data_IF_723786640204
#
_entry.id   IF_723786640204
#
_cell.length_a   1.000
_cell.length_b   1.000
_cell.length_c   1.000
_cell.angle_alpha   90.00
_cell.angle_beta   90.00
_cell.angle_gamma   90.00
#
_symmetry.space_group_name_H-M   'P 1'
#
loop_
_entity.id
_entity.type
_entity.pdbx_description
1 polymer ?
#
# COMPACT_ATOMS: atom_id res chain seq x y z
N UNK A 1 7.51 -18.38 51.12
CA UNK A 1 7.77 -17.97 49.98
C UNK A 1 8.06 -17.73 49.02
N UNK A 2 9.82 -17.97 49.22
CA UNK A 2 10.52 -17.55 47.66
C UNK A 2 10.91 -18.96 47.52
N UNK A 3 10.37 -20.06 47.96
CA UNK A 3 10.66 -21.33 47.63
C UNK A 3 9.48 -21.66 46.56
N UNK A 4 8.16 -21.02 46.48
CA UNK A 4 7.66 -20.88 45.53
C UNK A 4 7.42 -20.34 44.57
N UNK A 5 8.20 -19.00 44.92
CA UNK A 5 7.88 -18.07 43.68
C UNK A 5 9.04 -19.02 42.65
N UNK A 6 9.83 -19.72 43.15
CA UNK A 6 10.97 -20.25 42.62
C UNK A 6 10.29 -21.36 40.94
N UNK A 7 9.35 -21.98 41.34
CA UNK A 7 8.79 -23.19 41.36
C UNK A 7 7.80 -22.63 39.91
N UNK A 8 6.98 -21.65 40.61
CA UNK A 8 5.74 -20.96 39.60
C UNK A 8 6.95 -20.16 38.35
N UNK A 9 7.96 -19.80 38.39
CA UNK A 9 8.84 -19.26 37.83
C UNK A 9 9.34 -20.58 36.93
N UNK A 10 10.00 -21.43 37.63
CA UNK A 10 10.46 -22.50 36.53
C UNK A 10 9.13 -23.26 35.53
N UNK A 11 8.19 -23.60 36.31
CA UNK A 11 6.96 -23.68 35.53
C UNK A 11 6.19 -22.72 34.45
N UNK A 12 6.22 -21.56 34.38
CA UNK A 12 5.85 -20.56 33.62
C UNK A 12 7.38 -20.41 32.37
N UNK A 13 8.32 -20.82 32.68
CA UNK A 13 10.04 -20.90 32.39
C UNK A 13 9.84 -21.85 31.25
N UNK A 14 8.99 -23.19 31.66
CA UNK A 14 8.71 -24.87 31.02
C UNK A 14 7.57 -24.61 29.74
N UNK A 15 6.75 -23.17 29.75
CA UNK A 15 5.99 -23.13 28.78
C UNK A 15 6.66 -22.62 27.12
N UNK A 16 8.19 -22.67 26.95
CA UNK A 16 8.66 -22.83 26.02
C UNK A 16 8.05 -23.93 24.65
N UNK A 17 7.45 -22.67 24.18
CA UNK A 17 6.88 -23.13 22.53
C UNK A 17 7.39 -24.34 22.58
N UNK A 18 6.19 -25.81 22.92
CA UNK A 18 6.94 -26.71 21.89
C UNK A 18 5.82 -26.67 20.61
N UNK A 19 6.93 -26.27 19.52
CA UNK A 19 5.85 -26.03 18.11
C UNK A 19 5.92 -27.94 17.87
N UNK A 20 4.45 -28.11 17.64
CA UNK A 20 4.39 -29.42 17.91
C UNK A 20 3.92 -29.66 16.62
N UNK A 21 4.88 -30.24 15.78
CA UNK A 21 5.04 -30.50 14.70
C UNK A 21 3.43 -31.12 14.81
N UNK A 22 2.69 -31.06 13.11
CA UNK A 22 1.34 -31.35 13.01
C UNK A 22 1.56 -32.57 11.87
N UNK A 23 0.90 -33.68 11.67
CA UNK A 23 1.43 -34.84 10.97
C UNK A 23 -0.38 -35.28 10.09
N UNK A 24 0.10 -35.33 8.75
CA UNK A 24 -1.21 -35.73 7.62
C UNK A 24 -0.96 -37.05 7.93
N UNK A 25 -2.28 -37.65 8.84
CA UNK A 25 -3.01 -39.21 8.51
C UNK A 25 -2.94 -39.89 7.16
N UNK A 26 -2.09 -41.36 6.90
CA UNK A 26 -2.83 -41.33 5.40
C UNK A 26 -3.55 -42.46 5.40
N UNK A 27 -4.47 -42.62 4.43
CA UNK A 27 -4.04 -42.45 2.97
C UNK A 27 -4.83 -41.21 2.67
N UNK A 28 -4.15 -39.97 1.62
CA UNK A 28 -4.73 -39.17 1.33
C UNK A 28 -4.33 -38.90 -0.57
N UNK A 29 -5.71 -39.09 -1.32
CA UNK A 29 -5.58 -38.74 -2.50
C UNK A 29 -6.12 -37.17 -2.70
N UNK A 30 -5.22 -36.79 -3.73
CA UNK A 30 -5.95 -35.65 -4.37
C UNK A 30 -5.99 -35.80 -5.76
N UNK A 31 -6.60 -36.42 -6.46
CA UNK A 31 -6.61 -36.27 -7.53
C UNK A 31 -7.38 -35.16 -8.70
N UNK A 32 -6.59 -34.01 -9.53
CA UNK A 32 -6.93 -32.79 -9.89
C UNK A 32 -7.84 -32.12 -9.24
N UNK A 33 -7.52 -31.92 -7.80
CA UNK A 33 -7.75 -30.85 -6.87
C UNK A 33 -7.75 -29.62 -7.21
N UNK A 34 -8.46 -28.56 -6.22
CA UNK A 34 -8.03 -27.29 -6.78
C UNK A 34 -7.58 -27.00 -5.34
N UNK A 35 -6.17 -26.30 -5.88
CA UNK A 35 -5.10 -25.25 -4.68
C UNK A 35 -5.69 -25.50 -3.23
N UNK A 36 -7.00 -24.66 -3.28
CA UNK A 36 -7.32 -23.77 -1.97
C UNK A 36 -8.07 -24.89 -1.10
N UNK A 37 -8.85 -25.93 -1.72
CA UNK A 37 -9.34 -27.21 -1.27
C UNK A 37 -8.66 -27.88 -0.51
N UNK A 38 -7.54 -29.00 -1.43
CA UNK A 38 -6.65 -29.23 -0.97
C UNK A 38 -5.65 -28.48 0.31
N UNK A 39 -5.38 -27.50 0.14
CA UNK A 39 -5.01 -27.12 1.53
C UNK A 39 -6.05 -27.35 2.33
N UNK A 40 -7.36 -26.74 2.55
CA UNK A 40 -8.19 -26.74 3.41
C UNK A 40 -8.44 -28.02 4.06
N UNK A 41 -8.53 -28.88 3.26
CA UNK A 41 -8.75 -30.79 3.73
C UNK A 41 -7.52 -30.72 4.55
N UNK A 42 -6.76 -30.73 4.12
CA UNK A 42 -5.50 -30.58 5.05
C UNK A 42 -5.26 -30.07 6.37
N UNK A 43 -5.67 -28.83 6.53
CA UNK A 43 -5.96 -28.27 7.92
C UNK A 43 -7.25 -28.82 8.78
N UNK A 44 -7.98 -29.18 7.24
CA UNK A 44 -9.55 -29.97 8.73
C UNK A 44 -9.42 -31.56 9.42
N UNK A 45 -8.21 -32.22 8.51
CA UNK A 45 -7.46 -33.11 8.78
C UNK A 45 -6.80 -33.00 10.04
N UNK A 46 -5.92 -32.01 10.25
CA UNK A 46 -4.69 -32.36 11.05
C UNK A 46 -5.22 -31.81 12.39
N UNK A 47 -6.99 -30.67 12.63
CA UNK A 47 -7.47 -29.38 13.21
C UNK A 47 -6.14 -28.04 13.03
N UNK A 48 -5.08 -27.87 12.57
CA UNK A 48 -4.48 -27.01 12.51
C UNK A 48 -5.86 -25.26 11.89
N UNK A 49 -5.27 -24.32 12.45
CA UNK A 49 -6.05 -22.98 12.55
C UNK A 49 -4.72 -22.40 11.42
N UNK A 50 -6.00 -21.61 10.41
CA UNK A 50 -5.07 -21.35 8.84
C UNK A 50 -5.58 -19.85 9.04
N UNK A 51 -4.99 -19.27 8.12
CA UNK A 51 -5.39 -18.01 7.43
C UNK A 51 -4.88 -18.01 5.34
N UNK A 52 -5.50 -17.55 4.30
CA UNK A 52 -5.38 -16.94 3.53
C UNK A 52 -4.91 -15.24 2.89
N UNK A 53 -3.57 -15.14 3.02
CA UNK A 53 -3.27 -13.79 2.94
C UNK A 53 -3.13 -13.49 1.27
N UNK A 54 -3.57 -14.41 0.57
CA UNK A 54 -3.58 -14.41 -0.53
C UNK A 54 -4.75 -13.54 -1.35
N UNK A 55 -5.02 -12.16 -1.44
CA UNK A 55 -6.17 -11.64 -1.67
C UNK A 55 -6.05 -11.30 -3.49
N UNK A 56 -4.89 -10.88 -3.92
CA UNK A 56 -4.78 -11.06 -5.40
C UNK A 56 -4.14 -11.55 -6.09
N UNK A 57 -3.76 -12.96 -7.06
CA UNK A 57 -4.83 -12.74 -7.64
C UNK A 57 -5.73 -14.20 -6.35
N UNK A 58 -6.68 -14.16 -6.49
CA UNK A 58 -7.77 -15.04 -5.37
C UNK A 58 -7.56 -16.66 -5.26
N UNK A 59 -7.13 -17.35 -4.25
CA UNK A 59 -7.33 -18.65 -3.97
C UNK A 59 -7.17 -19.73 -5.48
N UNK A 60 -8.52 -19.01 -5.83
CA UNK A 60 -9.08 -20.07 -7.48
C UNK A 60 -8.04 -20.07 -8.26
N UNK A 61 -7.39 -19.06 -8.81
CA UNK A 61 -6.58 -19.10 -9.98
C UNK A 61 -5.43 -19.58 -9.95
N UNK A 62 -5.29 -20.09 -8.34
CA UNK A 62 -3.60 -21.12 -8.67
C UNK A 62 -4.10 -22.66 -9.11
N UNK A 63 -5.29 -22.93 -9.44
CA UNK A 63 -5.56 -24.27 -10.41
C UNK A 63 -5.41 -25.02 -9.25
N UNK A 64 -5.19 -26.50 -9.88
CA UNK A 64 -5.34 -27.89 -8.97
C UNK A 64 -4.16 -28.06 -9.12
N UNK A 65 -4.05 -29.35 -7.78
CA UNK A 65 -2.96 -29.91 -7.68
C UNK A 65 -3.21 -31.74 -7.30
N UNK A 66 -2.04 -32.85 -8.31
CA UNK A 66 -2.68 -34.01 -7.73
C UNK A 66 -1.45 -34.12 -7.06
N UNK A 67 -2.22 -35.07 -6.02
CA UNK A 67 -1.34 -35.14 -5.05
C UNK A 67 -1.59 -36.73 -4.09
N UNK A 68 -0.50 -37.95 -4.20
CA UNK A 68 -0.90 -39.05 -3.10
C UNK A 68 -0.10 -39.05 -2.05
N UNK A 69 -0.53 -39.04 -0.93
CA UNK A 69 -0.04 -39.71 0.71
C UNK A 69 0.03 -41.25 0.90
N UNK A 70 0.66 -41.76 0.79
CA UNK A 70 0.83 -43.51 0.67
C UNK A 70 0.85 -43.55 2.45
N UNK A 71 1.79 -42.79 3.11
CA UNK A 71 2.07 -42.64 4.43
C UNK A 71 2.49 -41.24 5.22
N UNK A 72 2.08 -41.44 6.45
CA UNK A 72 2.07 -40.71 7.63
C UNK A 72 3.03 -39.36 7.20
N UNK A 73 2.80 -38.10 7.00
CA UNK A 73 4.10 -37.53 6.71
C UNK A 73 3.35 -35.49 7.43
N UNK A 74 4.72 -34.84 7.67
CA UNK A 74 4.72 -33.74 8.14
C UNK A 74 3.49 -32.87 7.74
N UNK A 75 3.29 -31.88 8.59
CA UNK A 75 2.18 -31.14 7.70
C UNK A 75 2.94 -30.18 6.73
N UNK A 76 3.68 -29.45 7.28
CA UNK A 76 4.29 -28.40 6.48
C UNK A 76 5.16 -29.00 5.32
N UNK A 77 5.75 -30.34 5.55
CA UNK A 77 5.96 -31.08 4.01
C UNK A 77 5.03 -31.25 3.20
N UNK A 78 3.96 -31.74 3.58
CA UNK A 78 2.78 -31.47 2.65
C UNK A 78 2.33 -30.84 1.96
N UNK A 79 2.42 -29.56 2.64
CA UNK A 79 1.95 -27.48 2.42
C UNK A 79 3.30 -27.59 1.30
N UNK A 80 4.64 -27.30 1.63
CA UNK A 80 5.37 -27.50 0.50
C UNK A 80 5.60 -27.63 -0.76
N UNK A 81 4.88 -29.18 -1.00
CA UNK A 81 4.54 -29.68 -2.05
C UNK A 81 3.41 -29.24 -2.59
N UNK A 82 2.56 -28.73 -1.83
CA UNK A 82 1.27 -27.76 -2.97
C UNK A 82 1.57 -26.74 -3.05
N UNK A 83 2.53 -25.85 -2.56
CA UNK A 83 2.64 -24.16 -2.38
C UNK A 83 3.58 -23.93 -3.15
N UNK A 84 4.79 -24.43 -3.20
CA UNK A 84 6.08 -24.03 -4.05
C UNK A 84 5.88 -24.18 -5.33
N UNK A 85 5.43 -24.91 -6.27
CA UNK A 85 5.32 -25.10 -7.51
C UNK A 85 4.03 -23.80 -7.70
N UNK A 86 3.18 -23.43 -7.03
CA UNK A 86 2.58 -22.32 -7.08
C UNK A 86 2.68 -20.90 -7.26
N UNK A 87 4.25 -20.93 -6.31
CA UNK A 87 4.90 -19.77 -6.19
C UNK A 87 3.99 -18.78 -4.90
N UNK A 88 3.60 -20.04 -3.66
CA UNK A 88 3.00 -19.78 -2.17
C UNK A 88 4.32 -20.18 -1.45
N UNK A 89 4.08 -19.95 -0.01
CA UNK A 89 4.41 -19.92 0.97
C UNK A 89 3.48 -19.86 2.19
N UNK A 90 3.96 -20.86 3.24
CA UNK A 90 3.33 -20.48 4.44
C UNK A 90 4.69 -19.83 5.64
N UNK A 91 3.90 -19.02 7.08
CA UNK A 91 4.45 -18.85 7.92
C UNK A 91 3.57 -19.37 8.87
N UNK A 92 4.05 -19.69 10.17
CA UNK A 92 3.36 -19.82 11.26
C UNK A 92 3.63 -18.87 12.31
N UNK A 93 2.44 -18.35 13.37
CA UNK A 93 2.20 -17.29 13.88
C UNK A 93 2.90 -17.94 15.35
N UNK A 94 3.44 -17.25 16.22
CA UNK A 94 3.29 -17.60 17.78
C UNK A 94 2.09 -18.27 18.37
N UNK A 95 0.85 -17.83 17.54
CA UNK A 95 -0.40 -18.59 18.31
C UNK A 95 -1.17 -19.73 16.86
N UNK A 96 0.16 -20.40 16.70
CA UNK A 96 0.04 -21.86 15.85
C UNK A 96 -0.98 -21.61 14.35
N UNK A 97 -1.25 -20.25 14.19
CA UNK A 97 -1.90 -20.01 12.56
C UNK A 97 -1.25 -20.21 11.72
N UNK A 98 -1.44 -20.83 10.35
CA UNK A 98 -0.69 -21.34 9.32
C UNK A 98 -0.96 -20.14 8.44
N UNK A 99 -0.50 -19.23 7.93
CA UNK A 99 -0.55 -17.85 7.30
C UNK A 99 -0.09 -18.31 5.62
N UNK A 100 -1.07 -18.63 4.42
CA UNK A 100 -0.62 -18.95 3.23
C UNK A 100 -0.57 -17.61 2.47
N UNK A 101 0.79 -17.36 2.22
CA UNK A 101 0.77 -16.48 1.43
C UNK A 101 1.19 -16.48 0.06
N UNK A 102 1.66 -15.39 -0.72
CA UNK A 102 2.35 -15.59 -2.15
C UNK A 102 4.08 -15.26 -1.91
N UNK A 103 4.64 -16.16 -2.31
CA UNK A 103 6.09 -15.98 -2.23
C UNK A 103 6.91 -14.70 -2.75
N UNK A 104 7.05 -13.72 -1.91
CA UNK A 104 7.37 -12.41 -2.77
C UNK A 104 8.98 -13.07 -3.68
N UNK A 105 9.08 -12.78 -4.79
CA UNK A 105 10.09 -12.44 -5.60
C UNK A 105 11.32 -11.80 -4.63
N UNK A 106 10.63 -10.55 -4.01
CA UNK A 106 11.49 -9.95 -2.89
C UNK A 106 12.78 -10.40 -2.05
N UNK A 107 13.95 -10.46 -2.11
CA UNK A 107 14.82 -10.95 -1.05
C UNK A 107 14.42 -10.48 0.00
N UNK A 108 14.49 -11.52 1.24
CA UNK A 108 14.57 -10.67 2.52
C UNK A 108 14.97 -9.51 2.74
N UNK A 109 14.15 -8.06 3.40
CA UNK A 109 14.79 -7.36 3.44
C UNK A 109 15.72 -7.16 4.12
N UNK A 110 16.72 -6.98 3.80
CA UNK A 110 18.36 -6.94 4.63
C UNK A 110 17.99 -6.08 5.78
N UNK A 111 17.70 -5.90 7.01
CA UNK A 111 17.56 -5.10 7.97
C UNK A 111 19.36 -5.22 8.90
N UNK A 112 19.45 -4.21 8.94
CA UNK A 112 21.01 -4.08 9.47
C UNK A 112 20.40 -3.10 11.06
N UNK A 113 21.61 -2.77 12.07
CA UNK A 113 21.81 -2.25 13.07
C UNK A 113 22.74 -1.33 12.99
N UNK A 114 22.61 0.11 13.01
CA UNK A 114 23.82 0.84 13.03
C UNK A 114 23.53 1.78 13.96
N UNK A 115 24.60 2.32 14.57
CA UNK A 115 24.96 2.92 15.70
C UNK A 115 25.26 4.01 15.54
N UNK A 116 24.83 5.31 15.88
CA UNK A 116 25.04 6.81 15.95
C UNK A 116 25.35 7.18 17.21
N UNK A 117 26.46 7.85 17.42
CA UNK A 117 27.16 8.87 18.46
C UNK A 117 26.59 9.83 18.65
N UNK A 118 25.87 11.06 19.69
CA UNK A 118 25.53 11.94 19.91
C UNK A 118 26.33 13.06 20.82
N UNK A 119 25.80 14.66 20.08
CA UNK A 119 27.11 15.13 20.55
C UNK A 119 26.50 16.40 21.96
N UNK A 120 25.29 17.26 21.07
CA UNK A 120 24.82 17.93 21.22
C UNK A 120 22.98 17.99 21.73
N UNK A 121 22.55 16.78 21.32
CA UNK A 121 21.10 16.09 21.66
C UNK A 121 20.98 14.85 22.23
N UNK A 122 20.28 14.76 23.73
CA UNK A 122 20.44 13.77 24.21
C UNK A 122 19.47 12.32 23.38
N UNK A 123 20.70 11.19 23.67
CA UNK A 123 19.49 10.18 22.89
C UNK A 123 18.56 9.38 23.50
N UNK A 124 18.00 9.90 25.27
CA UNK A 124 16.95 9.54 25.60
C UNK A 124 15.95 10.61 24.85
N UNK A 125 16.26 11.95 24.59
CA UNK A 125 15.46 12.99 23.79
C UNK A 125 14.62 12.16 22.42
N UNK A 126 16.00 11.63 21.54
CA UNK A 126 15.68 11.42 19.99
C UNK A 126 14.98 9.82 20.47
N UNK A 127 15.34 8.63 21.14
CA UNK A 127 14.78 7.73 21.18
C UNK A 127 13.39 8.19 21.89
N UNK A 128 12.77 8.85 22.46
CA UNK A 128 11.19 9.13 22.97
C UNK A 128 10.63 9.88 22.00
N UNK A 129 11.35 10.84 20.88
CA UNK A 129 10.57 11.19 20.00
C UNK A 129 9.79 10.24 19.34
N UNK A 130 8.20 10.95 19.54
CA UNK A 130 6.83 9.97 18.31
C UNK A 130 7.56 10.11 16.64
N UNK A 131 7.94 11.54 15.82
CA UNK A 131 8.05 11.41 14.96
C UNK A 131 9.08 10.65 14.53
N UNK A 132 10.50 10.51 15.34
CA UNK A 132 11.48 9.74 14.48
C UNK A 132 11.24 8.33 14.97
N UNK A 133 10.40 7.89 15.82
CA UNK A 133 9.65 6.82 15.66
C UNK A 133 8.92 5.84 14.45
N UNK A 134 8.00 7.11 14.19
CA UNK A 134 7.13 6.79 12.86
C UNK A 134 8.00 6.49 11.55
N UNK A 135 9.57 6.93 11.82
CA UNK A 135 9.91 6.83 10.38
C UNK A 135 10.35 5.47 10.38
N UNK A 136 10.09 4.98 11.39
CA UNK A 136 11.23 3.38 11.18
C UNK A 136 9.99 2.80 10.30
N UNK A 137 10.56 1.95 9.87
CA UNK A 137 9.95 0.53 9.04
C UNK A 137 8.34 -0.39 9.54
N UNK A 138 7.83 -1.37 9.33
CA UNK A 138 7.25 -2.20 10.14
C UNK A 138 8.19 -3.33 11.39
N UNK A 139 9.36 -3.44 10.83
CA UNK A 139 10.36 -4.10 11.20
C UNK A 139 11.57 -3.50 11.89
N UNK A 140 11.37 -2.18 11.70
CA UNK A 140 12.33 -1.05 12.35
C UNK A 140 12.37 -1.03 14.18
N UNK A 141 13.24 -0.79 14.78
CA UNK A 141 13.93 -0.55 16.27
C UNK A 141 14.26 0.68 16.27
N UNK A 142 14.27 1.26 17.39
CA UNK A 142 15.39 2.37 18.26
C UNK A 142 15.28 2.18 19.17
N UNK A 143 17.01 2.14 19.80
CA UNK A 143 17.21 1.69 20.98
C UNK A 143 17.85 2.67 21.16
N UNK A 144 18.32 2.81 22.88
CA UNK A 144 19.44 3.36 23.24
C UNK A 144 21.09 3.06 23.58
N UNK A 145 21.89 3.45 23.21
CA UNK A 145 23.16 2.85 23.44
C UNK A 145 23.67 2.84 24.61
N UNK A 146 24.99 2.56 25.12
CA UNK A 146 25.44 2.41 26.14
C UNK A 146 26.13 3.89 26.10
N UNK A 147 25.24 4.85 26.69
CA UNK A 147 25.59 6.47 26.59
C UNK A 147 25.02 7.28 25.94
N UNK A 148 25.52 8.25 25.35
CA UNK A 148 25.11 9.20 24.69
C UNK A 148 24.84 8.58 22.81
N UNK A 149 24.07 7.92 23.13
CA UNK A 149 23.80 6.74 21.26
C UNK A 149 22.79 6.10 20.88
N UNK A 150 22.71 6.35 20.35
CA UNK A 150 21.35 5.34 19.28
C UNK A 150 21.70 4.41 18.62
N UNK A 151 21.15 3.32 18.87
CA UNK A 151 20.78 2.17 17.95
C UNK A 151 20.06 2.12 16.97
N UNK A 152 19.73 1.76 15.62
CA UNK A 152 18.85 1.87 14.65
C UNK A 152 18.91 0.79 13.71
N UNK A 153 17.74 0.13 14.05
CA UNK A 153 17.84 -1.26 13.28
C UNK A 153 17.04 -1.25 12.15
N UNK A 154 17.11 -1.31 11.02
CA UNK A 154 16.14 -0.75 9.95
C UNK A 154 16.51 -1.30 8.70
N UNK A 155 16.02 -0.98 7.40
CA UNK A 155 16.53 -0.70 5.90
C UNK A 155 17.63 0.02 5.91
N UNK A 156 18.75 -0.79 5.30
CA UNK A 156 19.81 0.62 4.70
C UNK A 156 19.13 1.62 4.02
N UNK A 157 18.00 1.80 3.41
CA UNK A 157 17.66 2.90 2.69
C UNK A 157 17.05 4.02 3.49
N UNK A 158 16.77 3.34 4.50
CA UNK A 158 15.86 4.06 5.69
C UNK A 158 17.10 4.81 7.00
N UNK A 159 18.03 3.86 6.88
CA UNK A 159 19.41 4.34 7.88
C UNK A 159 19.96 5.39 7.21
N UNK A 160 20.01 5.52 5.50
CA UNK A 160 20.69 6.68 5.33
C UNK A 160 20.14 8.00 5.39
N UNK A 161 18.70 7.77 5.58
CA UNK A 161 17.31 9.13 6.05
C UNK A 161 17.54 9.57 7.22
N UNK A 162 17.75 8.78 8.22
CA UNK A 162 18.00 8.73 9.72
C UNK A 162 19.34 9.46 10.01
N UNK A 163 20.44 8.99 8.81
CA UNK A 163 21.96 9.25 8.92
C UNK A 163 21.86 10.98 8.94
N UNK A 164 20.70 11.71 7.73
CA UNK A 164 20.57 13.17 7.16
C UNK A 164 20.08 13.45 8.50
N UNK A 165 19.11 13.12 8.98
CA UNK A 165 18.27 13.65 9.88
C UNK A 165 19.28 13.90 11.47
N UNK A 166 19.96 12.99 12.14
CA UNK A 166 20.53 12.97 12.63
C UNK A 166 21.89 14.33 12.65
N UNK A 167 22.59 14.18 11.52
CA UNK A 167 23.63 15.25 10.94
C UNK A 167 22.74 16.51 11.38
N UNK A 168 21.38 16.85 10.70
CA UNK A 168 20.59 17.87 11.27
C UNK A 168 20.67 18.43 12.32
N UNK A 169 20.11 17.51 13.29
CA UNK A 169 19.73 18.02 14.76
C UNK A 169 20.56 17.68 15.77
N UNK A 170 21.78 16.92 15.28
CA UNK A 170 22.74 17.04 16.33
C UNK A 170 23.82 18.12 16.41
N UNK A 171 23.73 19.63 16.39
CA UNK A 171 24.21 20.26 16.40
C UNK A 171 24.18 21.60 17.76
N UNK A 172 25.28 22.75 18.06
CA UNK A 172 25.22 23.07 19.17
C UNK A 172 23.75 24.00 19.19
N UNK A 173 23.20 24.22 18.26
CA UNK A 173 21.36 24.90 18.59
C UNK A 173 20.55 24.13 18.24
N UNK A 174 20.41 22.58 18.30
CA UNK A 174 19.67 21.58 18.37
C UNK A 174 18.29 22.32 18.96
N UNK A 175 17.84 23.13 19.49
CA UNK A 175 16.31 23.22 20.36
C UNK A 175 15.99 24.14 18.95
N UNK A 176 16.18 24.97 18.23
CA UNK A 176 15.88 25.72 17.72
C UNK A 176 15.81 24.86 15.75
N UNK A 177 16.43 24.16 15.45
CA UNK A 177 16.73 23.28 14.37
C UNK A 177 15.30 22.09 14.60
N UNK A 178 15.67 21.44 16.09
CA UNK A 178 14.23 20.33 15.79
C UNK A 178 13.12 20.81 15.87
N UNK A 179 12.62 21.63 16.19
CA UNK A 179 11.47 22.43 16.03
C UNK A 179 11.35 22.90 14.31
N UNK A 180 11.91 23.01 14.14
CA UNK A 180 11.94 23.54 12.28
C UNK A 180 11.92 22.32 11.70
N UNK A 181 12.68 20.90 12.03
CA UNK A 181 12.59 19.40 11.43
C UNK A 181 11.46 19.04 12.02
N UNK A 182 10.99 19.36 13.05
CA UNK A 182 8.92 19.03 13.48
C UNK A 182 8.38 19.04 12.38
N UNK A 183 8.49 20.60 11.96
CA UNK A 183 8.01 20.96 11.02
C UNK A 183 7.95 20.12 9.27
N UNK A 184 9.24 20.29 9.53
CA UNK A 184 9.80 19.06 8.01
C UNK A 184 9.45 18.07 8.04
N UNK A 185 9.45 17.01 9.18
CA UNK A 185 9.39 15.65 9.16
C UNK A 185 7.67 15.68 8.96
N UNK A 186 6.38 16.79 9.68
CA UNK A 186 5.40 16.04 9.74
C UNK A 186 5.24 16.26 8.19
N UNK A 187 5.44 17.14 7.13
CA UNK A 187 5.50 17.59 5.70
C UNK A 187 6.04 16.11 5.06
N UNK A 188 7.14 16.06 5.04
CA UNK A 188 7.71 14.36 4.47
C UNK A 188 7.04 13.02 5.22
N UNK A 189 6.55 13.25 6.45
CA UNK A 189 6.04 11.80 6.82
C UNK A 189 4.06 12.05 5.54
N UNK A 190 3.52 13.06 5.69
CA UNK A 190 2.43 12.98 5.20
C UNK A 190 3.06 12.98 3.53
N UNK A 191 3.57 12.89 2.90
CA UNK A 191 4.18 12.96 1.28
C UNK A 191 4.54 11.58 0.78
N UNK A 192 5.10 10.73 2.16
CA UNK A 192 5.85 9.69 1.63
C UNK A 192 5.09 8.12 2.67
N UNK A 193 4.22 8.58 3.58
CA UNK A 193 3.36 7.57 3.81
C UNK A 193 1.89 7.99 4.84
N UNK A 194 0.92 8.31 3.68
CA UNK A 194 -0.29 8.73 3.56
C UNK A 194 -1.06 7.76 4.67
N UNK A 195 -1.34 8.21 5.35
CA UNK A 195 -2.30 7.40 6.49
C UNK A 195 -3.50 6.89 6.56
N UNK A 196 -3.46 5.45 5.99
CA UNK A 196 -4.89 4.78 6.71
C UNK A 196 -5.33 5.20 7.79
N UNK A 197 -6.62 5.95 8.04
CA UNK A 197 -7.65 5.89 9.12
C UNK A 197 -7.40 4.77 9.95
N UNK A 198 -6.73 5.13 11.04
CA UNK A 198 -6.70 4.03 12.43
C UNK A 198 -8.06 4.49 13.36
N UNK A 199 -8.93 3.25 13.18
CA UNK A 199 -10.24 3.70 14.04
C UNK A 199 -9.62 3.63 15.73
N UNK A 200 -10.05 4.73 16.41
CA UNK A 200 -10.31 5.40 17.81
C UNK A 200 -11.29 4.24 18.24
N UNK A 201 -10.58 2.97 19.51
CA UNK A 201 -11.58 2.21 20.46
C UNK A 201 -11.83 3.37 21.24
N UNK A 202 -13.12 3.29 21.96
CA UNK A 202 -13.74 3.87 23.31
C UNK A 202 -13.99 3.05 23.60
N UNK A 203 -13.70 2.61 25.13
CA UNK A 203 -14.41 1.72 25.96
C UNK A 203 -14.77 2.79 27.17
N UNK A 204 -16.02 3.08 27.57
CA UNK A 204 -17.18 2.36 28.94
C UNK A 204 -18.20 3.19 28.82
N UNK A 205 -19.02 2.33 29.37
CA UNK A 205 -19.98 2.07 29.82
C UNK A 205 -21.17 3.23 30.74
N UNK A 206 -22.41 2.81 29.91
CA UNK A 206 -24.14 2.94 30.32
C UNK A 206 -24.53 4.02 30.85
N UNK A 207 -26.06 4.05 30.80
CA UNK A 207 -27.29 3.46 30.53
C UNK A 207 -28.22 4.27 29.21
N UNK A 208 -29.20 2.83 29.31
CA UNK A 208 -30.04 3.07 28.44
C UNK A 208 -31.11 4.99 28.13
N UNK A 209 -30.80 4.70 26.44
CA UNK A 209 -31.90 5.55 26.25
C UNK A 209 -32.24 5.33 24.60
N UNK A 210 -33.38 4.62 23.79
CA UNK A 210 -33.76 4.44 22.57
C UNK A 210 -32.84 3.84 21.37
N UNK A 211 -33.20 2.68 21.06
CA UNK A 211 -32.37 2.27 20.23
C UNK A 211 -33.29 2.62 19.05
N UNK A 212 -32.17 3.47 18.21
CA UNK A 212 -32.41 3.87 16.81
C UNK A 212 -32.12 2.69 15.80
N UNK A 213 -33.15 2.51 14.78
CA UNK A 213 -32.64 0.82 13.66
C UNK A 213 -31.27 1.29 13.39
N UNK A 214 -30.18 0.16 13.21
CA UNK A 214 -29.37 0.49 13.17
C UNK A 214 -28.91 0.73 11.65
N UNK A 215 -28.02 1.91 11.46
CA UNK A 215 -27.24 2.05 10.63
C UNK A 215 -26.33 1.32 9.84
N UNK A 216 -26.67 1.04 8.83
CA UNK A 216 -26.16 -0.17 8.12
C UNK A 216 -24.58 0.53 7.54
N UNK A 217 -23.43 -0.15 8.28
CA UNK A 217 -22.03 -0.58 8.30
C UNK A 217 -21.95 -1.52 7.86
N UNK A 218 -21.41 -1.23 6.30
CA UNK A 218 -20.95 -2.38 5.66
C UNK A 218 -20.70 -1.50 4.22
N UNK A 219 -19.16 -2.13 4.51
CA UNK A 219 -17.85 -2.18 3.48
C UNK A 219 -18.84 -3.08 1.99
N UNK A 220 -20.06 -1.79 1.29
CA UNK A 220 -20.61 -2.29 0.49
C UNK A 220 -19.94 -1.84 -0.75
N UNK A 221 -20.05 -3.14 -1.65
CA UNK A 221 -19.83 -2.81 -3.20
C UNK A 221 -20.56 -1.77 -3.58
N UNK A 222 -19.80 -0.31 -4.49
CA UNK A 222 -20.13 0.65 -4.75
C UNK A 222 -21.64 0.83 -5.43
N UNK A 223 -21.43 -0.29 -6.43
CA UNK A 223 -22.90 -0.61 -7.35
C UNK A 223 -24.11 -0.87 -6.43
N UNK A 224 -24.03 -1.52 -5.64
CA UNK A 224 -24.75 -2.00 -4.75
C UNK A 224 -25.68 -1.10 -3.32
N UNK A 225 -24.59 -0.05 -3.44
CA UNK A 225 -24.65 1.37 -2.37
C UNK A 225 -25.68 2.05 -3.53
N UNK A 226 -25.02 2.04 -4.71
CA UNK A 226 -25.68 2.92 -5.37
C UNK A 226 -26.92 2.78 -6.20
N UNK A 227 -27.54 1.46 -6.71
CA UNK A 227 -28.79 0.61 -6.89
C UNK A 227 -29.16 0.83 -5.65
N UNK A 228 -29.02 0.66 -4.18
CA UNK A 228 -29.95 1.09 -2.99
C UNK A 228 -30.29 2.60 -2.92
N UNK A 229 -29.57 3.31 -3.16
CA UNK A 229 -29.47 4.63 -2.75
C UNK A 229 -30.83 5.02 -3.80
N UNK A 230 -30.50 5.18 -5.29
CA UNK A 230 -31.61 5.76 -6.85
C UNK A 230 -32.73 4.71 -6.26
N UNK A 231 -32.95 3.37 -5.65
CA UNK A 231 -34.31 3.05 -5.87
C UNK A 231 -34.94 3.84 -4.34
N UNK A 232 -34.12 4.18 -3.17
CA UNK A 232 -34.73 4.18 -2.10
C UNK A 232 -34.95 6.16 -2.08
N UNK A 233 -34.26 7.06 -3.26
CA UNK A 233 -34.67 8.20 -3.96
C UNK A 233 -35.80 8.24 -5.24
N UNK A 234 -36.06 6.46 -5.66
CA UNK A 234 -37.11 6.52 -6.68
C UNK A 234 -36.94 7.47 -7.45
N UNK A 235 -35.61 7.47 -8.13
CA UNK A 235 -35.15 8.17 -9.46
C UNK A 235 -34.24 7.39 -10.46
N UNK A 236 -34.42 7.60 -11.71
CA UNK A 236 -33.61 6.99 -13.01
C UNK A 236 -31.91 6.98 -12.87
N UNK A 237 -31.37 6.33 -12.84
CA UNK A 237 -29.98 6.61 -13.75
C UNK A 237 -29.41 5.64 -14.34
N UNK A 238 -28.27 5.71 -14.96
CA UNK A 238 -27.27 5.20 -15.96
C UNK A 238 -25.80 5.82 -15.26
N UNK A 239 -25.10 3.74 -15.96
CA UNK A 239 -24.08 4.44 -15.04
C UNK A 239 -23.26 4.18 -16.59
N UNK A 240 -22.57 5.09 -16.52
CA UNK A 240 -21.58 5.12 -18.41
C UNK A 240 -20.71 5.04 -18.31
N UNK A 241 -19.92 4.45 -17.36
CA UNK A 241 -18.53 3.74 -16.86
C UNK A 241 -18.89 2.05 -16.28
N UNK A 242 -17.92 1.62 -17.05
CA UNK A 242 -17.31 -0.10 -16.01
C UNK A 242 -17.34 0.35 -14.22
N UNK A 243 -17.56 0.11 -13.68
CA UNK A 243 -17.55 0.01 -11.76
C UNK A 243 -16.56 -1.33 -11.42
N UNK A 244 -15.51 -1.34 -11.03
CA UNK A 244 -14.49 -2.40 -10.67
C UNK A 244 -15.44 -2.77 -9.19
N UNK A 245 -15.80 -3.86 -9.49
CA UNK A 245 -16.36 -5.09 -8.74
C UNK A 245 -16.09 -4.85 -7.07
N UNK A 246 -14.49 -4.56 -7.11
CA UNK A 246 -13.80 -4.49 -5.80
C UNK A 246 -14.17 -3.14 -5.21
N UNK A 247 -14.72 -1.87 -6.02
CA UNK A 247 -14.76 -0.78 -5.17
C UNK A 247 -15.90 -0.41 -4.19
N UNK A 248 -15.71 -0.57 -2.92
CA UNK A 248 -16.47 -0.38 -1.84
C UNK A 248 -16.63 1.18 -1.35
N UNK A 249 -17.28 1.58 -0.72
CA UNK A 249 -17.84 2.46 -0.12
C UNK A 249 -17.64 2.74 1.48
N UNK A 250 -16.53 3.70 2.08
CA UNK A 250 -16.21 3.90 3.15
C UNK A 250 -17.68 4.65 3.55
N UNK A 251 -17.82 4.43 5.20
CA UNK A 251 -18.99 5.03 6.14
C UNK A 251 -19.64 6.23 5.95
N UNK A 252 -20.04 5.76 4.89
CA UNK A 252 -21.54 7.04 4.54
C UNK A 252 -22.57 6.86 5.14
N UNK A 253 -22.82 7.36 7.04
CA UNK A 253 -24.16 7.47 7.38
C UNK A 253 -25.32 8.57 6.77
N UNK A 254 -25.84 7.80 5.68
CA UNK A 254 -26.81 8.81 5.07
C UNK A 254 -28.46 8.64 5.72
N UNK A 255 -29.05 9.58 6.34
CA UNK A 255 -30.50 9.46 6.82
C UNK A 255 -31.21 9.10 5.64
N UNK A 256 -32.07 8.67 6.37
CA UNK A 256 -33.37 7.97 4.69
C UNK A 256 -34.24 9.59 4.98
N UNK A 257 -34.37 10.16 5.52
CA UNK A 257 -35.19 11.68 5.41
C UNK A 257 -34.53 12.44 4.69
N UNK A 258 -33.13 12.22 4.33
CA UNK A 258 -32.22 13.52 3.38
C UNK A 258 -31.83 12.99 1.97
N UNK A 259 -32.42 11.66 1.97
CA UNK A 259 -32.50 11.11 0.17
C UNK A 259 -33.89 11.68 -0.45
N UNK A 260 -35.20 11.90 -0.01
CA UNK A 260 -36.51 12.27 -0.39
C UNK A 260 -36.18 14.10 -0.71
N UNK A 261 -34.87 14.58 -0.36
CA UNK A 261 -34.70 15.64 -1.08
C UNK A 261 -33.52 16.10 -1.93
N UNK A 262 -33.53 16.46 -3.47
CA UNK A 262 -32.67 16.67 -4.55
C UNK A 262 -31.18 16.87 -4.06
N UNK A 263 -31.17 17.92 -2.94
CA UNK A 263 -29.99 18.23 -2.24
C UNK A 263 -29.38 17.46 -1.73
N UNK A 264 -30.01 16.27 -0.86
CA UNK A 264 -29.86 15.84 0.04
C UNK A 264 -29.16 14.47 -1.01
N UNK A 265 -29.89 14.00 -1.57
CA UNK A 265 -29.46 12.54 -2.54
C UNK A 265 -27.89 13.59 -3.32
N UNK A 266 -27.95 14.53 -3.88
CA UNK A 266 -26.76 15.32 -4.65
C UNK A 266 -25.49 15.56 -3.37
N UNK A 267 -26.12 15.57 -2.25
CA UNK A 267 -24.93 15.57 -1.30
C UNK A 267 -24.45 14.08 -0.96
N UNK A 268 -25.39 13.20 -0.85
CA UNK A 268 -24.70 11.76 -0.34
C UNK A 268 -24.27 11.10 -2.06
N UNK A 269 -25.06 11.55 -3.38
CA UNK A 269 -23.70 10.87 -3.99
C UNK A 269 -22.31 11.51 -4.15
N UNK A 270 -22.21 12.88 -3.97
CA UNK A 270 -20.82 13.53 -3.98
C UNK A 270 -20.01 12.69 -2.71
N UNK A 271 -20.50 12.36 -1.58
CA UNK A 271 -19.80 11.99 -0.67
C UNK A 271 -19.44 10.36 -0.90
N UNK A 272 -20.24 9.69 -1.89
CA UNK A 272 -20.04 8.26 -2.50
C UNK A 272 -19.44 8.11 -3.15
N UNK A 273 -19.10 9.25 -4.29
CA UNK A 273 -18.63 9.23 -5.89
C UNK A 273 -17.26 10.17 -5.48
N UNK A 274 -16.95 11.10 -4.60
CA UNK A 274 -15.68 11.71 -4.24
C UNK A 274 -14.40 10.77 -4.26
N UNK A 275 -14.42 10.10 -3.84
CA UNK A 275 -13.33 8.88 -3.07
C UNK A 275 -13.20 8.14 -4.29
N UNK A 276 -13.95 7.88 -5.33
CA UNK A 276 -13.29 7.30 -5.92
C UNK A 276 -13.27 7.69 -7.61
N UNK A 277 -12.80 9.01 -7.95
CA UNK A 277 -12.56 9.72 -9.20
C UNK A 277 -14.01 9.28 -9.62
N UNK A 278 -15.12 9.14 -9.27
CA UNK A 278 -16.27 9.08 -9.72
C UNK A 278 -17.01 10.75 -10.15
N UNK A 279 -18.04 11.65 -10.92
CA UNK A 279 -18.87 12.30 -10.75
C UNK A 279 -20.02 11.97 -11.48
N UNK A 280 -20.96 12.94 -11.29
CA UNK A 280 -22.50 12.63 -11.63
C UNK A 280 -23.00 13.81 -12.53
N UNK A 281 -23.72 13.84 -13.34
CA UNK A 281 -24.34 14.88 -14.50
C UNK A 281 -25.73 14.40 -14.12
N UNK A 282 -26.98 15.41 -14.13
CA UNK A 282 -28.40 15.36 -14.37
C UNK A 282 -28.53 15.18 -15.83
N UNK A 283 -29.31 14.92 -16.31
CA UNK A 283 -29.65 15.52 -17.79
C UNK A 283 -31.18 15.84 -17.35
N UNK A 284 -31.70 16.48 -18.66
CA UNK A 284 -32.90 17.41 -18.86
C UNK A 284 -34.23 16.83 -18.29
N UNK A 285 -34.18 15.29 -17.98
CA UNK A 285 -35.36 14.16 -17.78
C UNK A 285 -35.21 13.55 -16.63
N UNK A 286 -34.05 14.34 -15.60
CA UNK A 286 -33.68 14.33 -14.37
C UNK A 286 -33.08 12.75 -14.12
N UNK A 287 -32.39 12.22 -15.01
CA UNK A 287 -31.53 11.16 -15.33
C UNK A 287 -30.30 11.30 -14.61
N UNK A 288 -29.92 10.71 -13.84
CA UNK A 288 -28.13 10.65 -12.99
C UNK A 288 -27.42 9.74 -14.03
N UNK A 289 -26.53 10.37 -14.52
CA UNK A 289 -25.63 9.57 -15.09
C UNK A 289 -23.96 9.85 -14.19
N UNK A 290 -23.53 8.60 -14.08
CA UNK A 290 -22.28 8.72 -13.22
C UNK A 290 -21.35 8.07 -14.23
N UNK A 291 -19.86 8.53 -14.32
CA UNK A 291 -18.90 8.79 -15.42
C UNK A 291 -17.68 8.81 -14.33
N UNK A 292 -16.98 8.33 -14.79
CA UNK A 292 -15.53 8.70 -14.35
C UNK A 292 -14.85 9.91 -14.33
N UNK A 293 -14.96 10.48 -13.39
CA UNK A 293 -14.14 12.20 -13.22
C UNK A 293 -13.31 11.90 -14.55
N UNK A 294 -13.05 12.96 -15.78
CA UNK A 294 -11.55 12.78 -16.50
C UNK A 294 -10.57 13.45 -15.99
N UNK A 295 -9.99 12.56 -15.32
CA UNK A 295 -8.96 12.95 -14.35
C UNK A 295 -7.82 13.26 -15.59
N UNK A 296 -8.03 13.32 -16.95
CA UNK A 296 -7.18 14.15 -17.78
C UNK A 296 -6.53 15.82 -17.40
N UNK A 297 -7.48 16.18 -16.26
CA UNK A 297 -6.40 17.18 -15.22
C UNK A 297 -5.48 16.68 -15.08
N UNK A 298 -3.86 16.62 -15.56
CA UNK A 298 -2.67 16.81 -15.20
C UNK A 298 -2.37 17.71 -14.26
N UNK A 299 -2.22 17.03 -12.98
CA UNK A 299 -1.93 17.88 -11.56
C UNK A 299 -0.55 18.55 -12.48
N UNK A 300 -0.98 20.36 -12.29
CA UNK A 300 -0.31 20.82 -13.20
C UNK A 300 1.44 20.88 -12.49
N UNK A 301 2.41 19.72 -12.93
CA UNK A 301 3.56 19.67 -12.47
C UNK A 301 4.43 20.99 -12.74
N UNK A 302 5.06 21.80 -12.28
CA UNK A 302 5.95 22.53 -12.60
C UNK A 302 7.49 21.78 -12.51
N UNK A 303 8.12 22.32 -13.56
CA UNK A 303 9.94 22.14 -13.30
C UNK A 303 10.62 23.09 -12.69
N UNK A 304 11.12 22.99 -11.55
CA UNK A 304 11.68 24.67 -10.49
C UNK A 304 13.15 24.79 -11.49
N UNK A 305 13.34 26.21 -12.15
CA UNK A 305 14.37 26.29 -12.14
C UNK A 305 15.55 26.41 -11.10
N UNK A 306 17.08 26.83 -12.19
CA UNK A 306 17.67 26.35 -12.88
C UNK A 306 17.56 24.56 -13.10
N UNK A 307 17.43 24.21 -14.40
CA UNK A 307 18.10 23.33 -15.30
C UNK A 307 19.46 23.23 -16.65
N UNK A 308 20.40 22.92 -16.27
CA UNK A 308 20.66 22.88 -17.48
C UNK A 308 21.29 21.76 -17.83
N UNK A 309 20.84 20.88 -19.24
CA UNK A 309 21.32 19.91 -19.73
C UNK A 309 22.26 20.38 -20.60
N UNK A 310 23.45 19.84 -20.65
CA UNK A 310 24.26 20.36 -22.03
C UNK A 310 24.58 18.42 -22.10
N UNK A 311 24.40 18.08 -23.56
CA UNK A 311 24.88 16.92 -23.89
C UNK A 311 24.85 15.82 -22.81
N UNK A 312 23.57 15.95 -22.61
CA UNK A 312 22.82 14.73 -21.71
C UNK A 312 22.85 13.91 -21.82
N UNK A 313 22.48 12.43 -22.04
CA UNK A 313 22.26 11.08 -22.11
C UNK A 313 20.56 11.58 -22.12
N UNK A 314 19.56 11.13 -22.96
CA UNK A 314 18.01 11.69 -23.13
C UNK A 314 17.30 10.92 -21.93
N UNK A 315 18.02 9.21 -21.78
CA UNK A 315 17.54 8.59 -20.21
C UNK A 315 18.01 9.85 -19.12
N UNK A 316 19.04 9.96 -18.49
CA UNK A 316 19.43 10.60 -17.68
C UNK A 316 18.99 12.01 -17.39
N UNK A 317 18.54 12.64 -18.49
CA UNK A 317 17.49 13.94 -18.47
C UNK A 317 16.08 13.86 -18.05
N UNK A 318 15.92 12.61 -18.60
CA UNK A 318 14.54 12.39 -18.19
C UNK A 318 14.48 12.07 -16.87
N UNK A 319 14.87 11.19 -16.56
CA UNK A 319 15.60 10.85 -14.95
C UNK A 319 15.43 11.89 -14.30
N UNK A 320 15.89 12.92 -14.71
CA UNK A 320 16.59 14.32 -13.89
C UNK A 320 15.03 15.28 -13.67
N UNK A 321 14.34 15.57 -14.73
CA UNK A 321 13.08 15.97 -14.84
C UNK A 321 12.07 15.37 -13.67
N UNK A 322 12.15 13.85 -13.75
CA UNK A 322 10.77 12.63 -13.26
C UNK A 322 11.29 12.66 -11.47
N UNK A 323 12.22 12.70 -11.12
CA UNK A 323 13.07 12.63 -9.68
C UNK A 323 11.76 12.72 -8.83
N UNK A 324 10.85 13.71 -9.29
CA UNK A 324 9.96 14.68 -7.78
C UNK A 324 8.84 13.91 -8.55
N UNK A 325 8.13 13.41 -9.47
CA UNK A 325 6.96 13.27 -9.72
C UNK A 325 5.96 11.95 -9.91
N UNK A 326 6.92 10.61 -10.50
CA UNK A 326 5.95 9.57 -11.13
C UNK A 326 6.86 8.52 -11.07
N UNK A 327 6.77 7.34 -11.27
CA UNK A 327 7.72 6.13 -11.93
C UNK A 327 7.44 6.58 -13.17
N UNK A 328 8.30 6.44 -14.15
CA UNK A 328 7.46 6.46 -15.54
C UNK A 328 8.46 5.02 -16.13
N UNK A 329 8.06 4.59 -17.61
CA UNK A 329 8.13 3.43 -18.09
C UNK A 329 8.90 4.01 -19.52
N UNK A 330 10.22 3.68 -19.36
CA UNK A 330 10.32 3.70 -21.27
C UNK A 330 9.88 2.44 -22.14
N UNK A 331 8.88 2.44 -22.91
CA UNK A 331 8.25 1.58 -23.76
C UNK A 331 9.13 1.42 -25.50
N UNK A 332 10.45 2.11 -25.30
CA UNK A 332 11.14 1.79 -26.48
C UNK A 332 12.40 0.79 -26.25
N UNK A 333 12.63 0.30 -27.54
CA UNK A 333 13.41 -0.90 -26.65
C UNK A 333 15.11 -0.50 -26.48
N UNK A 334 15.51 0.61 -26.85
CA UNK A 334 16.74 1.24 -26.50
C UNK A 334 16.93 2.92 -26.72
N UNK A 335 16.79 3.74 -25.12
CA UNK A 335 16.62 5.36 -25.38
C UNK A 335 17.54 5.91 -25.32
N UNK A 336 19.23 4.91 -25.55
CA UNK A 336 19.87 5.73 -25.65
C UNK A 336 20.34 5.81 -26.90
N UNK A 337 19.90 5.10 -27.79
CA UNK A 337 19.87 5.49 -29.55
C UNK A 337 19.23 7.13 -29.93
N UNK A 338 18.33 7.43 -29.25
CA UNK A 338 18.05 8.55 -29.38
C UNK A 338 18.69 10.22 -29.22
N UNK A 339 20.01 9.92 -28.50
CA UNK A 339 20.54 10.60 -28.57
C UNK A 339 21.24 11.60 -27.33
N UNK A 340 21.74 12.81 -27.13
CA UNK A 340 21.63 13.37 -26.05
C UNK A 340 20.67 14.87 -25.73
N UNK A 341 20.64 15.16 -24.97
CA UNK A 341 20.00 16.45 -24.93
C UNK A 341 20.74 17.64 -24.43
N UNK A 342 20.40 18.97 -24.80
CA UNK A 342 21.25 20.31 -24.88
C UNK A 342 19.87 21.15 -24.56
N UNK A 343 19.82 21.50 -23.17
CA UNK A 343 18.56 22.19 -23.09
C UNK A 343 18.95 23.52 -21.56
N UNK A 344 18.22 24.36 -21.79
CA UNK A 344 18.25 25.04 -20.27
C UNK A 344 16.98 25.82 -19.96
N UNK A 345 16.18 25.44 -18.77
CA UNK A 345 15.23 26.08 -18.38
C UNK A 345 15.35 27.13 -17.17
N UNK A 346 15.22 28.25 -17.47
CA UNK A 346 15.61 29.69 -16.49
C UNK A 346 14.37 29.88 -15.86
N UNK A 347 13.40 29.65 -16.35
CA UNK A 347 11.87 29.79 -15.71
C UNK A 347 11.14 28.68 -15.38
N UNK A 348 10.29 29.12 -14.45
CA UNK A 348 9.11 27.85 -14.09
C UNK A 348 8.24 27.36 -15.02
N UNK A 349 8.69 26.17 -15.40
CA UNK A 349 8.07 25.58 -16.91
C UNK A 349 6.68 24.36 -16.39
N UNK A 350 6.23 24.50 -17.20
CA UNK A 350 5.08 23.05 -16.82
C UNK A 350 5.51 21.40 -17.26
N UNK A 351 5.58 20.36 -16.65
CA UNK A 351 6.69 19.70 -17.16
C UNK A 351 5.94 18.70 -18.35
N UNK A 352 4.72 18.63 -18.54
CA UNK A 352 4.34 18.59 -19.80
C UNK A 352 4.81 19.27 -21.21
N UNK A 353 5.11 20.57 -21.28
CA UNK A 353 5.57 21.30 -21.71
C UNK A 353 6.98 21.10 -22.06
N UNK A 354 7.82 21.16 -21.33
CA UNK A 354 9.55 20.56 -21.34
C UNK A 354 9.74 19.03 -21.52
N UNK A 355 8.40 18.20 -21.37
CA UNK A 355 8.57 16.63 -22.26
C UNK A 355 8.62 16.53 -23.58
N UNK A 356 7.57 17.68 -23.75
CA UNK A 356 7.47 17.75 -25.42
C UNK A 356 8.37 18.10 -26.11
N UNK A 357 9.27 18.89 -25.61
CA UNK A 357 10.39 19.90 -26.48
C UNK A 357 11.48 19.11 -26.02
N UNK A 358 11.75 18.16 -25.58
CA UNK A 358 12.61 17.17 -25.49
C UNK A 358 12.43 16.09 -26.10
N UNK A 359 11.00 15.56 -26.36
CA UNK A 359 10.80 14.22 -27.14
C UNK A 359 10.49 14.04 -28.66
N UNK A 360 9.83 15.17 -29.16
CA UNK A 360 9.51 15.38 -30.03
C UNK A 360 10.31 15.38 -31.39
N UNK A 361 11.25 16.61 -30.97
CA UNK A 361 12.84 16.40 -31.74
C UNK A 361 13.24 14.86 -32.22
N UNK A 362 13.32 14.04 -30.83
CA UNK A 362 13.43 12.72 -31.28
C UNK A 362 12.56 11.99 -32.05
N UNK A 363 11.44 12.05 -32.42
CA UNK A 363 10.21 11.10 -32.79
C UNK A 363 9.52 10.56 -31.80
N UNK A 364 10.02 11.17 -30.55
CA UNK A 364 9.49 10.31 -29.61
C UNK A 364 7.88 11.32 -28.94
N UNK A 365 6.73 10.15 -28.35
CA UNK A 365 5.15 11.23 -27.29
C UNK A 365 5.24 10.27 -26.36
N UNK A 366 4.98 11.04 -25.08
CA UNK A 366 4.49 10.25 -24.38
C UNK A 366 2.69 10.25 -24.15
N UNK A 367 2.48 9.58 -23.27
CA UNK A 367 1.11 9.22 -22.49
C UNK A 367 1.17 9.06 -20.95
N UNK A 368 0.23 9.62 -19.85
CA UNK A 368 -0.05 9.22 -18.64
C UNK A 368 -0.76 8.39 -18.68
N UNK A 369 -0.66 7.32 -17.65
CA UNK A 369 -1.76 6.50 -17.44
C UNK A 369 -2.79 6.47 -15.77
N UNK A 370 -3.68 5.86 -16.28
CA UNK A 370 -4.59 6.19 -14.52
C UNK A 370 -3.91 6.09 -13.22
N UNK A 371 -2.75 6.00 -13.20
CA UNK A 371 -2.06 5.85 -12.24
C UNK A 371 -1.06 6.78 -12.05
N UNK A 372 -1.10 7.54 -12.74
CA UNK A 372 0.09 8.90 -13.16
C UNK A 372 1.90 8.34 -13.44
N UNK A 373 1.52 6.98 -13.81
CA UNK A 373 2.83 6.61 -15.18
C UNK A 373 3.10 7.21 -16.30
N UNK A 374 3.98 8.17 -16.56
CA UNK A 374 4.78 8.28 -17.48
C UNK A 374 5.08 7.78 -18.97
N UNK A 375 4.53 6.95 -19.49
CA UNK A 375 4.90 5.60 -20.39
C UNK A 375 5.45 6.72 -21.90
N UNK A 376 6.62 6.41 -22.28
CA UNK A 376 7.29 7.40 -23.38
C UNK A 376 7.56 5.99 -24.81
N UNK A 377 6.86 6.65 -25.93
CA UNK A 377 6.81 5.69 -26.91
C UNK A 377 7.41 6.59 -28.28
N UNK A 378 7.56 5.62 -28.88
CA UNK A 378 7.97 5.98 -30.69
C UNK A 378 6.28 6.89 -31.25
N UNK A 379 6.83 8.09 -31.84
CA UNK A 379 5.62 8.81 -32.52
C UNK A 379 5.58 7.51 -33.48
N UNK A 380 3.59 7.34 -33.86
CA UNK A 380 3.98 6.12 -34.70
C UNK A 380 3.82 7.53 -36.15
N UNK A 381 4.66 6.78 -36.66
CA UNK A 381 5.34 7.21 -38.61
C UNK A 381 3.25 6.96 -39.12
N UNK A 382 2.75 8.35 -39.21
CA UNK A 382 1.43 7.85 -39.92
C UNK A 382 1.77 7.47 -41.23
N UNK A 383 1.07 6.74 -41.85
CA UNK A 383 0.93 5.86 -43.03
C UNK A 383 0.93 6.15 -43.89
N UNK A 384 2.16 6.40 -45.10
CA UNK A 384 2.34 7.30 -46.57
C UNK A 384 1.36 7.04 -47.10
N UNK A 385 0.02 8.10 -47.34
CA UNK A 385 -0.69 8.00 -48.62
C UNK A 385 -0.35 7.83 -49.99
N UNK A 386 -0.52 6.35 -49.73
CA UNK A 386 0.22 5.48 -51.52
C UNK A 386 -1.15 5.97 -52.61
#
# INVERSE_FOLDING_TARGET
>A
MKRFLLVLMFLLASGIVYCKTLYVEAPIDFPNTPVKVAIETLFLKTGAQYSFEVTDPPMSVYGNVTLYIRERQELDTVLALILKPKNLSFNVDASGIYHIKKKSNTPPVKIIAKQYSLTYITADEIANDENIKKLLTKNGVLTQGDGNEIIITNEPSVLQSFEKIIKIVDVPDHANKLEALKELLKVFYNLYFPKDVEKEETKKEQPMKYVEPPTSTFDTPIKIALESLFKDAKVSYVIDTPLDENMRTSDASIKKEDLTKKDGLEKALKRILEWKELTFSVDEKGVYHIQKKDTTSHKEIFIEPPIDFQDTPLKVSLESIFLNVAKFVIDVPDISEYGNVTMRITEKQEQKDVLTLILEPKGLTYWVDAIGVVHIIKKPVAPEKK
#
